data_IF_036713285114
#
_entry.id   IF_036713285114
#
_cell.length_a   1.000
_cell.length_b   1.000
_cell.length_c   1.000
_cell.angle_alpha   90.00
_cell.angle_beta   90.00
_cell.angle_gamma   90.00
#
_symmetry.space_group_name_H-M   'P 1'
#
loop_
_entity.id
_entity.type
_entity.pdbx_description
1 polymer ?
#
# COMPACT_ATOMS: atom_id res chain seq x y z
N UNK A 1 -27.44 31.95 1.55
CA UNK A 1 -26.89 31.77 -0.25
C UNK A 1 -27.32 30.88 -0.90
N UNK A 2 -28.10 30.55 -1.49
CA UNK A 2 -28.45 29.60 -2.62
C UNK A 2 -27.71 28.72 -3.25
N UNK A 3 -27.17 27.89 -2.56
CA UNK A 3 -26.10 26.48 -2.91
C UNK A 3 -26.96 25.39 -4.04
N UNK A 4 -26.49 25.38 -4.97
CA UNK A 4 -27.19 24.06 -5.53
C UNK A 4 -26.62 22.95 -5.20
N UNK A 5 -27.98 22.31 -5.28
CA UNK A 5 -28.21 20.94 -4.74
C UNK A 5 -28.33 19.83 -5.49
N UNK A 6 -28.57 19.63 -6.53
CA UNK A 6 -28.76 18.97 -8.40
C UNK A 6 -27.54 19.31 -9.11
N UNK A 7 -27.44 18.25 -10.00
CA UNK A 7 -26.20 18.13 -10.79
C UNK A 7 -27.07 18.88 -12.18
N UNK A 8 -25.93 20.07 -12.71
CA UNK A 8 -26.55 20.72 -13.56
C UNK A 8 -26.61 20.24 -15.12
N UNK A 9 -26.52 19.14 -15.29
CA UNK A 9 -26.56 18.47 -16.43
C UNK A 9 -27.59 17.33 -16.46
N UNK A 10 -27.95 16.62 -15.40
CA UNK A 10 -28.88 15.74 -15.06
C UNK A 10 -29.91 15.67 -13.98
N UNK A 11 -29.80 16.45 -13.52
CA UNK A 11 -30.65 17.41 -12.30
C UNK A 11 -30.93 16.27 -11.38
N UNK A 12 -29.90 15.28 -10.99
CA UNK A 12 -30.04 14.27 -9.74
C UNK A 12 -29.67 15.06 -8.92
N UNK A 13 -29.73 14.66 -7.63
CA UNK A 13 -29.49 15.41 -6.85
C UNK A 13 -28.14 14.70 -6.34
N UNK A 14 -27.20 15.88 -5.90
CA UNK A 14 -26.07 15.60 -5.64
C UNK A 14 -25.69 15.04 -4.30
N UNK A 15 -26.74 14.54 -3.96
CA UNK A 15 -26.43 14.54 -2.45
C UNK A 15 -25.47 15.79 -1.29
N UNK A 16 -25.60 15.02 0.22
CA UNK A 16 -25.36 15.91 1.07
C UNK A 16 -23.98 15.15 1.80
N UNK A 17 -23.31 15.62 2.32
CA UNK A 17 -22.26 15.73 3.31
C UNK A 17 -22.17 15.97 4.39
N UNK A 18 -21.76 15.32 5.93
CA UNK A 18 -21.39 16.50 7.04
C UNK A 18 -19.92 16.52 7.78
N UNK A 19 -19.18 16.52 6.42
CA UNK A 19 -17.72 16.25 6.76
C UNK A 19 -16.97 17.59 6.61
N UNK A 20 -17.70 18.59 5.44
CA UNK A 20 -17.15 19.68 4.89
C UNK A 20 -18.66 20.98 5.63
N UNK A 21 -18.46 21.60 6.59
CA UNK A 21 -19.77 22.16 7.13
C UNK A 21 -20.39 23.09 6.56
N UNK A 22 -19.34 24.04 6.00
CA UNK A 22 -19.58 25.04 5.08
C UNK A 22 -19.88 24.40 3.61
N UNK A 23 -19.73 23.44 3.27
CA UNK A 23 -19.69 22.99 2.16
C UNK A 23 -20.90 21.69 2.01
N UNK A 24 -21.87 21.71 2.39
CA UNK A 24 -22.68 20.53 2.95
C UNK A 24 -22.97 19.29 1.38
N UNK A 25 -22.29 19.97 0.57
CA UNK A 25 -23.40 19.25 -1.09
C UNK A 25 -22.37 18.54 -1.75
N UNK A 26 -22.87 17.42 -2.12
CA UNK A 26 -22.04 16.04 -2.66
C UNK A 26 -21.37 15.13 -1.79
N UNK A 27 -21.00 14.04 -2.37
CA UNK A 27 -20.87 12.85 -1.63
C UNK A 27 -19.81 12.55 -2.15
N UNK A 28 -19.09 13.42 -4.03
CA UNK A 28 -17.91 13.41 -4.22
C UNK A 28 -17.50 14.99 -4.52
N UNK A 29 -16.18 14.94 -3.98
CA UNK A 29 -15.54 16.72 -4.70
C UNK A 29 -14.38 16.56 -4.73
N UNK A 30 -14.73 17.38 -5.84
CA UNK A 30 -12.67 17.60 -6.00
C UNK A 30 -12.47 18.87 -5.97
N UNK A 31 -10.71 19.28 -6.27
CA UNK A 31 -10.75 20.22 -5.47
C UNK A 31 -8.95 20.99 -6.71
N UNK A 32 -8.87 21.81 -6.80
CA UNK A 32 -7.29 22.13 -7.29
C UNK A 32 -7.09 23.11 -6.13
N UNK A 33 -6.00 23.28 -5.23
CA UNK A 33 -5.84 24.37 -4.66
C UNK A 33 -4.75 25.15 -4.98
N UNK A 34 -3.99 24.75 -6.35
CA UNK A 34 -3.31 25.83 -6.94
C UNK A 34 -3.57 26.84 -7.69
N UNK A 35 -5.17 26.32 -8.66
CA UNK A 35 -5.94 26.75 -8.95
C UNK A 35 -7.66 27.96 -8.53
N UNK A 36 -7.55 27.26 -7.22
CA UNK A 36 -8.77 27.93 -6.73
C UNK A 36 -10.19 26.95 -7.09
N UNK A 37 -10.47 26.17 -7.59
CA UNK A 37 -11.22 25.52 -8.27
C UNK A 37 -11.87 24.60 -7.44
N UNK A 38 -13.08 24.59 -7.07
CA UNK A 38 -13.73 23.38 -6.55
C UNK A 38 -15.11 23.06 -7.10
N UNK A 39 -15.00 21.85 -7.15
CA UNK A 39 -16.51 21.09 -7.90
C UNK A 39 -16.64 19.76 -7.12
N UNK A 40 -18.42 19.52 -7.47
CA UNK A 40 -18.81 18.33 -6.85
C UNK A 40 -19.31 17.10 -8.06
N UNK A 41 -18.52 16.27 -7.91
CA UNK A 41 -19.07 14.81 -9.44
C UNK A 41 -20.52 14.24 -8.95
N UNK A 42 -20.80 14.93 -9.51
CA UNK A 42 -22.01 13.76 -9.76
C UNK A 42 -22.02 11.94 -9.94
N UNK A 43 -22.65 11.52 -8.50
CA UNK A 43 -22.45 9.74 -8.48
C UNK A 43 -23.28 9.27 -10.01
N UNK A 44 -24.46 9.97 -10.15
CA UNK A 44 -25.18 9.34 -11.47
C UNK A 44 -24.52 9.21 -13.27
N UNK A 45 -24.14 10.91 -13.39
CA UNK A 45 -23.73 11.43 -14.94
C UNK A 45 -22.20 11.42 -14.18
N UNK A 46 -21.29 11.25 -13.75
CA UNK A 46 -20.27 11.58 -13.28
C UNK A 46 -19.79 13.00 -13.85
N UNK A 47 -19.91 14.01 -14.27
CA UNK A 47 -20.45 15.31 -14.34
C UNK A 47 -19.71 16.22 -13.19
N UNK A 48 -18.89 16.87 -13.59
CA UNK A 48 -17.92 17.94 -12.69
C UNK A 48 -19.21 19.22 -12.67
N UNK A 49 -19.81 19.50 -11.49
CA UNK A 49 -20.56 20.25 -11.14
C UNK A 49 -19.50 21.66 -10.48
N UNK A 50 -19.33 22.81 -10.83
CA UNK A 50 -18.14 24.02 -10.72
C UNK A 50 -18.90 24.82 -9.34
N UNK A 51 -18.25 24.76 -8.73
CA UNK A 51 -19.05 25.59 -7.40
C UNK A 51 -19.07 27.11 -7.46
N UNK A 52 -19.86 27.75 -6.70
CA UNK A 52 -19.60 29.16 -6.89
C UNK A 52 -18.54 30.04 -5.76
N UNK A 53 -17.58 30.97 -6.37
CA UNK A 53 -16.37 31.62 -6.14
C UNK A 53 -16.46 31.81 -4.80
N UNK A 54 -17.53 32.16 -3.96
CA UNK A 54 -17.09 33.01 -2.72
C UNK A 54 -17.06 31.99 -1.68
N UNK A 55 -17.13 31.11 -1.54
CA UNK A 55 -17.25 29.62 -0.97
C UNK A 55 -15.67 28.76 -1.08
N UNK A 56 -15.01 28.89 -2.26
CA UNK A 56 -14.21 27.89 -2.60
C UNK A 56 -13.25 28.10 -1.71
N UNK A 57 -12.35 28.74 -1.25
CA UNK A 57 -10.94 29.05 -0.20
C UNK A 57 -10.94 28.42 1.05
N UNK A 58 -12.00 28.46 1.83
CA UNK A 58 -12.11 28.41 3.23
C UNK A 58 -12.25 26.40 3.11
N UNK A 59 -13.28 26.11 1.95
CA UNK A 59 -13.46 24.51 1.49
C UNK A 59 -12.75 23.59 1.25
N UNK A 60 -11.53 24.56 0.28
CA UNK A 60 -10.28 24.11 -0.58
C UNK A 60 -9.03 23.43 0.41
N UNK A 61 -9.35 24.82 1.71
CA UNK A 61 -8.29 24.29 2.62
C UNK A 61 -8.87 23.38 3.57
N UNK A 62 -9.94 23.09 4.18
CA UNK A 62 -10.58 22.04 4.62
C UNK A 62 -10.95 20.79 3.54
N UNK A 63 -10.74 20.87 2.95
CA UNK A 63 -10.61 19.62 1.51
C UNK A 63 -9.22 19.04 1.52
N UNK A 64 -8.25 20.05 1.43
CA UNK A 64 -6.72 19.69 1.62
C UNK A 64 -6.13 18.98 2.63
N UNK A 65 -6.65 20.09 4.02
CA UNK A 65 -6.67 19.27 5.58
C UNK A 65 -6.96 17.79 5.72
N UNK A 66 -8.22 17.26 5.28
CA UNK A 66 -8.79 16.34 5.04
C UNK A 66 -8.38 15.33 4.39
N UNK A 67 -7.71 15.63 3.38
CA UNK A 67 -7.15 14.80 2.35
C UNK A 67 -5.92 14.25 2.80
N UNK A 68 -4.81 15.37 3.39
CA UNK A 68 -4.00 14.89 4.10
C UNK A 68 -4.03 14.17 5.22
N UNK A 69 -4.86 14.24 5.73
CA UNK A 69 -5.10 13.31 7.26
C UNK A 69 -5.76 12.02 7.05
N UNK A 70 -6.34 11.86 5.88
CA UNK A 70 -7.52 10.82 5.52
C UNK A 70 -6.07 10.36 5.07
N UNK A 71 -6.22 8.76 5.71
CA UNK A 71 -5.20 7.57 5.45
C UNK A 71 -5.99 6.45 3.93
N UNK A 72 -6.92 6.54 3.68
CA UNK A 72 -7.48 5.75 2.53
C UNK A 72 -7.13 6.81 1.23
N UNK A 73 -6.14 6.83 0.84
CA UNK A 73 -5.94 7.72 -0.70
C UNK A 73 -4.33 7.04 -1.26
N UNK A 74 -4.67 7.35 -2.62
CA UNK A 74 -3.61 7.06 -3.63
C UNK A 74 -3.78 8.20 -4.48
N UNK A 75 -2.76 8.33 -5.31
CA UNK A 75 -1.90 9.71 -5.98
C UNK A 75 -1.32 9.53 -7.06
N UNK A 76 -1.89 9.57 -8.33
CA UNK A 76 -1.05 9.99 -9.36
C UNK A 76 -0.27 11.17 -9.67
N UNK A 77 0.32 11.42 -10.50
CA UNK A 77 1.40 12.42 -10.23
C UNK A 77 0.39 13.62 -10.67
N UNK A 78 -1.06 13.41 -11.24
CA UNK A 78 -2.14 15.11 -10.96
C UNK A 78 -2.78 14.92 -10.79
N UNK A 79 -3.47 13.82 -9.93
CA UNK A 79 -4.58 13.63 -9.51
C UNK A 79 -4.08 12.83 -8.26
N UNK A 80 -4.86 13.18 -6.88
CA UNK A 80 -5.31 12.20 -5.58
C UNK A 80 -6.78 12.26 -5.54
N UNK A 81 -7.03 10.54 -5.37
CA UNK A 81 -8.31 10.42 -4.84
C UNK A 81 -7.68 9.69 -2.76
N UNK A 82 -8.97 9.84 -1.97
CA UNK A 82 -9.21 9.34 -1.11
C UNK A 82 -10.56 9.14 -0.18
N UNK A 83 -11.28 8.54 0.14
CA UNK A 83 -12.19 7.83 0.69
C UNK A 83 -12.45 8.31 2.20
N UNK A 84 -13.30 9.21 2.82
CA UNK A 84 -13.35 9.60 4.34
C UNK A 84 -14.16 8.50 4.77
N UNK A 85 -14.02 8.01 6.05
CA UNK A 85 -14.84 7.10 6.81
C UNK A 85 -16.33 7.03 6.88
N UNK A 86 -16.67 8.66 6.55
CA UNK A 86 -18.31 8.70 7.02
C UNK A 86 -19.09 8.48 5.19
N UNK A 87 -17.93 8.34 4.20
CA UNK A 87 -18.48 7.98 2.85
C UNK A 87 -18.24 8.91 2.01
N UNK A 88 -17.59 10.46 2.48
CA UNK A 88 -17.11 11.17 1.63
C UNK A 88 -15.83 10.96 0.95
N UNK A 89 -16.20 11.23 -0.86
CA UNK A 89 -14.71 10.71 -1.56
C UNK A 89 -14.09 12.14 -2.02
N UNK A 90 -13.13 12.76 -1.72
CA UNK A 90 -12.40 13.47 -1.67
C UNK A 90 -11.10 13.08 -3.31
N UNK A 91 -11.52 14.43 -4.37
CA UNK A 91 -10.32 14.19 -5.44
C UNK A 91 -9.66 15.47 -4.88
N UNK A 92 -8.28 15.42 -5.54
CA UNK A 92 -7.52 16.64 -5.05
C UNK A 92 -6.51 16.57 -6.48
N UNK A 93 -6.60 17.46 -7.19
CA UNK A 93 -5.92 17.90 -8.50
C UNK A 93 -4.43 18.63 -8.52
N UNK A 94 -3.70 18.68 -8.97
CA UNK A 94 -2.20 18.95 -9.32
C UNK A 94 -1.21 18.17 -8.67
N UNK A 95 0.38 18.99 -8.71
CA UNK A 95 0.99 17.81 -8.55
C UNK A 95 1.10 16.89 -7.18
N UNK A 96 1.55 15.84 -7.44
CA UNK A 96 1.21 14.35 -6.01
C UNK A 96 2.43 15.19 -5.02
N UNK A 97 1.50 14.73 -3.73
CA UNK A 97 2.02 14.23 -2.95
C UNK A 97 2.73 13.00 -2.99
N UNK A 98 4.06 13.38 -2.25
CA UNK A 98 5.02 11.93 -2.42
C UNK A 98 4.16 10.77 -1.33
N UNK A 99 3.94 9.76 -2.28
CA UNK A 99 3.51 8.74 -1.51
C UNK A 99 3.99 7.99 -0.31
N UNK A 100 2.83 8.52 1.06
CA UNK A 100 3.47 8.21 2.24
C UNK A 100 2.70 6.55 2.07
N UNK A 101 3.64 5.45 2.26
CA UNK A 101 3.33 4.72 2.89
C UNK A 101 2.84 4.46 4.16
N UNK A 102 1.46 3.79 4.41
CA UNK A 102 0.80 3.88 5.51
C UNK A 102 0.88 2.77 6.77
N UNK A 103 1.92 2.91 7.03
CA UNK A 103 2.78 1.74 8.37
C UNK A 103 1.56 1.27 9.23
N UNK A 104 0.70 2.25 9.52
CA UNK A 104 -0.03 2.41 11.05
C UNK A 104 -1.09 1.22 10.83
N UNK A 105 -1.37 1.33 9.17
CA UNK A 105 -2.40 0.26 9.11
C UNK A 105 -2.37 -1.56 8.93
N UNK A 106 -0.84 -1.76 8.76
CA UNK A 106 -1.14 -3.00 9.39
C UNK A 106 -0.22 -3.27 10.90
N UNK A 107 0.17 -2.22 11.23
CA UNK A 107 0.61 -2.93 12.76
C UNK A 107 -0.54 -3.39 13.69
N UNK A 108 -1.89 -3.41 13.89
CA UNK A 108 -2.64 -3.65 14.69
C UNK A 108 -3.14 -5.02 13.96
N UNK A 109 -3.15 -5.33 12.70
CA UNK A 109 -4.04 -6.72 11.99
C UNK A 109 -2.39 -7.67 12.16
N UNK A 110 -1.54 -7.33 11.86
CA UNK A 110 0.29 -8.28 12.22
C UNK A 110 0.19 -8.76 13.82
N UNK A 111 -0.25 -7.66 14.39
CA UNK A 111 -0.16 -8.14 16.44
C UNK A 111 -1.75 -8.80 16.47
N UNK A 112 -2.84 -8.74 16.37
CA UNK A 112 -3.91 -9.40 16.07
C UNK A 112 -3.81 -11.03 15.91
N UNK A 113 -3.01 -10.96 14.57
CA UNK A 113 -2.83 -12.18 14.02
C UNK A 113 -1.21 -13.24 14.38
N UNK A 114 -0.65 -12.63 15.42
CA UNK A 114 -0.02 -12.50 16.38
C UNK A 114 0.04 -13.13 17.75
N UNK A 115 -1.45 -12.49 18.15
CA UNK A 115 -1.66 -12.86 19.82
C UNK A 115 -2.76 -14.22 19.57
N UNK A 116 -3.49 -14.01 18.56
CA UNK A 116 -4.25 -15.65 18.20
C UNK A 116 -3.62 -16.53 17.91
N UNK A 117 -2.16 -16.12 17.29
CA UNK A 117 -1.37 -17.35 17.13
C UNK A 117 -0.68 -18.29 18.08
N UNK A 118 -0.48 -17.15 18.79
CA UNK A 118 0.06 -17.36 20.40
C UNK A 118 -1.03 -18.08 20.99
N UNK A 119 -2.09 -17.65 21.35
CA UNK A 119 -3.38 -18.35 21.89
C UNK A 119 -3.81 -19.46 21.70
N UNK A 120 -4.04 -20.19 20.05
CA UNK A 120 -3.75 -21.53 19.35
C UNK A 120 -2.73 -22.42 20.05
N UNK A 121 -1.61 -22.04 19.82
CA UNK A 121 -0.38 -22.51 20.46
C UNK A 121 -0.42 -23.14 22.15
N UNK A 122 -0.75 -22.03 22.95
CA UNK A 122 -0.90 -22.10 23.94
C UNK A 122 -2.19 -22.79 24.07
N UNK A 123 -3.26 -22.79 24.04
CA UNK A 123 -4.56 -23.94 23.54
C UNK A 123 -4.68 -25.14 23.83
N UNK A 124 -3.58 -25.26 22.47
CA UNK A 124 -3.11 -26.54 22.34
C UNK A 124 -1.94 -27.42 23.04
N UNK A 125 -1.58 -26.67 23.85
CA UNK A 125 -0.40 -26.79 24.99
C UNK A 125 -1.12 -27.14 26.65
N UNK A 126 -1.88 -26.55 26.69
CA UNK A 126 -3.40 -26.02 27.81
C UNK A 126 -3.92 -27.18 27.89
N UNK A 127 -3.99 -27.97 26.47
CA UNK A 127 -5.10 -29.22 26.25
C UNK A 127 -4.37 -30.54 26.94
N UNK A 128 -2.96 -30.70 27.00
CA UNK A 128 -2.24 -31.44 27.34
C UNK A 128 -2.00 -31.38 29.12
N UNK A 129 -2.64 -31.01 29.92
CA UNK A 129 -2.46 -30.55 31.03
C UNK A 129 -3.18 -32.21 32.12
N UNK A 130 -3.56 -32.90 30.91
CA UNK A 130 -4.23 -34.30 31.41
C UNK A 130 -4.60 -35.43 30.76
N UNK A 131 -3.63 -36.09 30.61
CA UNK A 131 -3.55 -37.57 29.93
C UNK A 131 -2.29 -38.59 31.03
N UNK A 132 -2.71 -38.40 32.10
CA UNK A 132 -1.73 -39.10 32.77
C UNK A 132 -2.87 -40.32 33.26
N UNK A 133 -3.15 -41.46 32.18
CA UNK A 133 -4.12 -42.14 32.51
C UNK A 133 -3.48 -43.48 31.51
N UNK A 134 -2.36 -44.05 33.16
CA UNK A 134 -2.07 -45.27 32.89
C UNK A 134 -0.56 -45.97 32.42
N UNK A 135 0.16 -45.63 32.64
CA UNK A 135 1.37 -46.66 32.64
C UNK A 135 2.24 -46.73 31.56
N UNK A 136 3.67 -46.84 32.37
CA UNK A 136 4.90 -46.75 31.13
C UNK A 136 5.33 -46.15 30.32
N UNK A 137 6.23 -44.89 30.80
CA UNK A 137 7.81 -44.18 30.78
C UNK A 137 7.53 -42.67 30.99
N UNK A 138 8.42 -42.89 32.57
CA UNK A 138 8.81 -41.83 33.05
C UNK A 138 10.10 -41.44 32.24
N UNK A 139 10.82 -41.57 31.03
CA UNK A 139 11.71 -41.81 30.48
C UNK A 139 11.65 -40.92 29.27
N UNK A 140 11.08 -40.10 28.73
CA UNK A 140 10.89 -39.98 27.62
C UNK A 140 10.85 -37.84 28.19
N UNK A 141 11.80 -37.46 28.11
CA UNK A 141 11.73 -35.52 28.68
C UNK A 141 11.05 -34.99 28.10
N UNK A 142 10.51 -33.99 28.74
CA UNK A 142 9.97 -33.07 28.36
C UNK A 142 10.58 -32.64 26.83
N UNK A 143 11.41 -32.54 26.19
CA UNK A 143 12.29 -32.20 24.66
C UNK A 143 11.47 -33.38 24.00
N UNK A 144 11.36 -35.03 24.43
CA UNK A 144 11.13 -35.38 23.90
C UNK A 144 9.40 -35.37 22.91
N UNK A 145 8.54 -35.22 24.07
CA UNK A 145 6.96 -34.86 24.03
C UNK A 145 7.13 -33.47 23.10
N UNK A 146 7.52 -32.63 23.46
CA UNK A 146 7.86 -31.44 22.80
C UNK A 146 8.17 -31.44 21.45
N UNK A 147 9.14 -32.58 20.98
CA UNK A 147 9.49 -32.39 19.83
C UNK A 147 8.36 -33.34 19.01
N UNK A 148 8.18 -34.49 19.51
CA UNK A 148 7.04 -35.02 18.75
C UNK A 148 5.90 -34.07 18.74
N UNK A 149 5.49 -33.54 19.60
CA UNK A 149 4.38 -32.34 19.14
C UNK A 149 4.32 -31.50 18.53
N UNK A 150 6.13 -31.06 17.74
CA UNK A 150 6.69 -29.74 17.11
C UNK A 150 5.92 -30.56 15.82
N UNK A 151 6.44 -31.90 15.69
CA UNK A 151 6.42 -32.54 14.01
C UNK A 151 4.82 -32.74 14.08
N UNK A 152 4.02 -33.16 14.43
CA UNK A 152 2.54 -33.57 14.31
C UNK A 152 1.91 -32.04 14.18
N UNK A 153 2.27 -31.06 15.02
CA UNK A 153 1.72 -29.68 14.46
C UNK A 153 1.99 -29.51 13.42
N UNK A 154 3.57 -29.38 12.92
CA UNK A 154 4.24 -28.97 11.71
C UNK A 154 3.81 -29.75 10.65
N UNK A 155 3.48 -31.14 11.01
CA UNK A 155 2.72 -32.44 9.58
C UNK A 155 1.42 -31.82 9.28
N UNK A 156 0.31 -31.20 10.37
CA UNK A 156 -0.93 -31.11 10.16
C UNK A 156 -0.82 -29.69 9.40
N UNK A 157 -0.11 -28.90 10.26
CA UNK A 157 -0.24 -27.71 9.56
C UNK A 157 0.40 -27.21 7.94
N UNK A 158 1.31 -28.18 7.69
CA UNK A 158 2.14 -28.22 6.31
C UNK A 158 1.00 -28.31 4.89
N UNK A 159 0.53 -29.58 5.92
CA UNK A 159 -1.11 -29.93 4.75
C UNK A 159 -1.97 -29.12 4.82
N UNK A 160 -2.13 -27.93 5.52
CA UNK A 160 -3.26 -26.72 5.34
C UNK A 160 -2.81 -26.26 4.02
N UNK A 161 -4.58 -26.32 3.18
CA UNK A 161 -4.26 -25.18 1.86
C UNK A 161 -4.19 -23.77 2.15
N UNK A 162 -2.89 -23.18 1.48
CA UNK A 162 -2.69 -22.58 1.50
C UNK A 162 -3.29 -21.09 0.66
N UNK A 163 -3.62 -21.34 -0.86
CA UNK A 163 -4.75 -21.00 -1.74
C UNK A 163 -5.12 -22.07 -2.93
N UNK A 164 -6.15 -21.64 -3.51
CA UNK A 164 -6.79 -22.43 -4.64
C UNK A 164 -6.61 -21.59 -5.70
N UNK A 165 -5.82 -22.07 -6.88
CA UNK A 165 -4.79 -21.17 -7.37
C UNK A 165 -5.24 -22.03 -8.72
N UNK A 166 -5.62 -21.19 -9.96
CA UNK A 166 -6.16 -21.80 -11.59
C UNK A 166 -4.63 -22.35 -12.32
N UNK A 167 -4.60 -23.20 -13.28
CA UNK A 167 -3.37 -23.43 -13.92
C UNK A 167 -3.71 -22.67 -14.98
N UNK A 168 -2.25 -21.53 -15.15
CA UNK A 168 -2.62 -20.34 -16.46
C UNK A 168 -3.00 -21.29 -18.19
N UNK A 169 -2.69 -22.49 -18.34
CA UNK A 169 -2.81 -23.46 -20.01
C UNK A 169 -4.06 -23.86 -19.51
N UNK A 170 -3.94 -24.89 -18.15
CA UNK A 170 -5.33 -25.80 -18.17
C UNK A 170 -6.77 -25.39 -17.71
N UNK A 171 -6.30 -24.12 -17.11
CA UNK A 171 -7.81 -23.45 -16.03
C UNK A 171 -8.02 -24.68 -14.83
N UNK A 172 -6.76 -25.89 -14.70
CA UNK A 172 -7.15 -26.65 -13.65
C UNK A 172 -7.25 -26.11 -12.45
N UNK A 173 -8.18 -26.27 -11.20
CA UNK A 173 -8.12 -25.83 -9.95
C UNK A 173 -6.93 -26.66 -9.13
N UNK A 174 -5.88 -25.96 -9.00
CA UNK A 174 -4.67 -26.28 -8.31
C UNK A 174 -4.75 -25.93 -6.66
N UNK A 175 -4.63 -27.42 -6.08
CA UNK A 175 -4.79 -26.69 -4.48
C UNK A 175 -2.94 -26.26 -3.82
N UNK A 176 -2.49 -25.24 -3.73
CA UNK A 176 -1.10 -24.75 -2.81
C UNK A 176 -1.42 -24.93 -1.30
N UNK A 177 -0.40 -25.78 -0.65
CA UNK A 177 -0.46 -25.88 0.61
C UNK A 177 0.33 -25.01 1.05
N UNK A 178 0.19 -25.09 2.43
CA UNK A 178 1.55 -24.26 2.81
C UNK A 178 2.95 -24.80 3.23
N UNK A 179 3.13 -25.90 2.72
CA UNK A 179 4.66 -26.97 2.64
C UNK A 179 5.48 -26.38 1.28
N UNK A 180 4.78 -26.30 0.36
CA UNK A 180 5.09 -25.96 -1.32
C UNK A 180 5.31 -24.11 -0.91
N UNK A 181 4.99 -23.20 -0.13
CA UNK A 181 5.75 -21.99 0.12
C UNK A 181 7.23 -21.96 0.40
N UNK A 182 7.51 -23.08 1.01
CA UNK A 182 9.39 -23.43 1.58
C UNK A 182 9.88 -23.37 -0.08
N UNK A 183 9.31 -24.00 -1.24
CA UNK A 183 10.11 -23.94 -2.40
C UNK A 183 9.56 -23.20 -3.42
N UNK A 184 8.47 -22.32 -3.25
CA UNK A 184 7.93 -21.22 -3.54
C UNK A 184 8.66 -20.05 -3.74
N UNK A 185 9.24 -19.33 -4.39
CA UNK A 185 9.89 -17.96 -4.78
C UNK A 185 9.74 -16.80 -5.63
N UNK A 186 10.43 -15.88 -5.68
CA UNK A 186 10.56 -14.83 -6.49
C UNK A 186 11.45 -14.97 -7.55
N UNK A 187 11.67 -14.85 -9.03
CA UNK A 187 12.60 -15.11 -9.41
C UNK A 187 13.11 -14.17 -10.26
N UNK A 188 14.31 -13.22 -10.38
CA UNK A 188 14.43 -11.78 -11.13
C UNK A 188 14.75 -12.82 -12.40
N UNK A 189 13.98 -12.11 -14.06
CA UNK A 189 14.05 -12.01 -15.19
C UNK A 189 15.43 -11.64 -15.89
N UNK A 190 16.19 -10.68 -15.23
CA UNK A 190 17.23 -9.99 -14.98
C UNK A 190 17.04 -8.96 -15.85
N UNK A 191 15.57 -8.54 -16.30
CA UNK A 191 15.51 -7.01 -16.36
C UNK A 191 15.17 -6.15 -15.63
N UNK A 192 15.77 -5.03 -14.81
CA UNK A 192 15.08 -4.17 -13.72
C UNK A 192 13.79 -3.86 -13.68
N UNK A 193 12.93 -4.41 -12.84
CA UNK A 193 11.33 -4.13 -12.55
C UNK A 193 10.79 -5.39 -12.85
N UNK A 194 11.41 -6.67 -13.74
CA UNK A 194 10.66 -7.70 -13.92
C UNK A 194 10.90 -8.97 -13.07
N UNK A 195 10.23 -9.75 -12.80
CA UNK A 195 10.38 -10.84 -12.17
C UNK A 195 9.20 -11.68 -11.87
N UNK A 196 9.30 -12.84 -11.88
CA UNK A 196 8.29 -14.23 -11.73
C UNK A 196 7.79 -14.70 -10.28
N UNK A 197 6.61 -15.09 -10.30
CA UNK A 197 6.55 -15.59 -8.95
C UNK A 197 6.34 -17.07 -9.32
N UNK A 198 7.54 -18.04 -9.09
CA UNK A 198 7.72 -19.27 -8.95
C UNK A 198 6.53 -19.72 -7.68
N UNK A 199 5.86 -20.84 -7.96
CA UNK A 199 4.81 -21.42 -7.12
C UNK A 199 4.63 -22.78 -7.23
N UNK A 200 5.56 -23.47 -6.22
CA UNK A 200 5.69 -25.01 -5.81
C UNK A 200 4.29 -25.42 -5.92
N UNK A 201 3.82 -26.70 -6.54
CA UNK A 201 2.66 -27.34 -5.91
C UNK A 201 3.06 -28.92 -6.62
N UNK A 202 2.11 -29.90 -6.43
CA UNK A 202 2.35 -31.21 -6.62
C UNK A 202 0.58 -31.68 -7.15
N UNK A 203 1.00 -32.25 -8.16
CA UNK A 203 -0.19 -32.88 -9.02
C UNK A 203 -0.91 -34.20 -8.12
N UNK A 204 -2.42 -34.45 -8.47
CA UNK A 204 -2.66 -36.11 -8.02
C UNK A 204 -3.32 -35.61 -6.44
N UNK A 205 -4.56 -36.09 -6.21
CA UNK A 205 -5.01 -35.87 -4.67
C UNK A 205 -5.52 -37.26 -4.80
N UNK A 206 -4.89 -38.33 -4.05
CA UNK A 206 -5.83 -39.27 -3.29
C UNK A 206 -6.20 -39.19 -2.18
N UNK A 207 -7.22 -39.42 -1.03
CA UNK A 207 -7.24 -39.78 0.32
C UNK A 207 -6.06 -39.07 1.02
N UNK A 208 -6.05 -37.28 0.80
CA UNK A 208 -5.62 -36.50 1.49
C UNK A 208 -4.58 -36.00 1.61
N UNK A 209 -3.57 -37.01 0.68
CA UNK A 209 -2.02 -37.31 0.18
C UNK A 209 -1.36 -36.41 -1.16
N UNK A 210 -0.75 -36.00 -1.32
CA UNK A 210 -0.12 -35.88 -2.77
C UNK A 210 0.60 -37.17 -3.44
N UNK A 211 0.00 -37.41 -4.54
CA UNK A 211 0.71 -38.61 -4.92
C UNK A 211 1.63 -38.40 -6.03
N UNK A 212 1.21 -36.83 -6.72
CA UNK A 212 2.19 -36.92 -7.91
C UNK A 212 3.76 -35.80 -7.63
N UNK A 213 4.67 -35.99 -9.09
CA UNK A 213 5.80 -35.09 -8.86
C UNK A 213 5.63 -33.21 -8.32
N UNK A 214 6.65 -32.78 -7.86
CA UNK A 214 6.78 -31.18 -7.84
C UNK A 214 6.21 -31.01 -8.86
N UNK A 215 5.49 -29.74 -8.96
CA UNK A 215 5.71 -28.94 -10.48
C UNK A 215 5.38 -27.63 -9.78
N UNK A 216 6.05 -26.38 -10.74
CA UNK A 216 5.99 -25.31 -10.60
C UNK A 216 4.86 -24.57 -11.67
N UNK A 217 4.47 -23.33 -11.07
CA UNK A 217 3.72 -22.89 -12.06
C UNK A 217 4.26 -21.10 -11.83
N UNK A 218 4.79 -20.88 -13.21
CA UNK A 218 5.03 -19.47 -13.04
C UNK A 218 4.24 -18.25 -13.30
N UNK A 219 4.46 -17.40 -12.84
CA UNK A 219 3.11 -15.86 -12.64
C UNK A 219 4.57 -14.69 -13.27
N UNK A 220 3.58 -14.10 -13.72
CA UNK A 220 4.31 -12.64 -13.99
C UNK A 220 3.51 -11.61 -14.07
N UNK A 221 3.85 -10.29 -13.99
CA UNK A 221 3.53 -9.14 -13.90
C UNK A 221 2.42 -9.32 -12.96
N UNK A 222 1.23 -8.54 -13.33
CA UNK A 222 0.21 -7.74 -12.28
C UNK A 222 -0.52 -9.25 -11.57
N UNK A 223 -0.34 -10.73 -12.51
CA UNK A 223 -1.28 -12.40 -11.72
C UNK A 223 0.23 -12.36 -10.54
N UNK A 224 1.25 -12.23 -10.72
CA UNK A 224 2.37 -12.45 -10.07
C UNK A 224 1.88 -11.32 -8.87
N UNK A 225 1.67 -10.27 -9.25
CA UNK A 225 1.57 -9.52 -7.76
C UNK A 225 0.50 -9.79 -6.77
N UNK A 226 -0.98 -10.50 -7.41
CA UNK A 226 -2.03 -11.17 -7.21
C UNK A 226 -1.99 -12.18 -6.22
N UNK A 227 -0.88 -13.29 -6.94
CA UNK A 227 -0.53 -14.21 -6.01
C UNK A 227 -0.39 -14.41 -5.55
N UNK A 228 1.33 -13.88 -4.93
CA UNK A 228 2.06 -13.15 -4.57
C UNK A 228 1.25 -12.61 -3.04
N UNK A 229 0.22 -12.11 -3.06
CA UNK A 229 -0.30 -11.03 -1.97
C UNK A 229 -0.88 -12.34 -0.85
N UNK A 230 -1.67 -12.99 -1.57
CA UNK A 230 -2.63 -14.60 -0.98
C UNK A 230 -2.02 -15.05 -0.42
N UNK A 231 -0.38 -15.54 -1.03
CA UNK A 231 0.39 -16.59 -0.44
C UNK A 231 1.07 -15.66 0.45
N UNK A 232 1.42 -14.84 0.76
CA UNK A 232 2.31 -14.28 1.25
C UNK A 232 1.52 -13.77 2.97
N UNK A 233 0.42 -13.36 2.56
CA UNK A 233 -0.42 -13.05 3.53
C UNK A 233 -0.67 -14.99 4.34
N UNK A 234 -0.59 -16.02 3.63
CA UNK A 234 -0.72 -17.39 4.41
C UNK A 234 0.78 -17.44 5.09
N UNK A 235 1.84 -17.18 4.29
CA UNK A 235 3.34 -17.64 5.04
C UNK A 235 2.83 -16.93 6.02
N UNK A 236 2.75 -15.11 6.17
CA UNK A 236 2.83 -14.72 7.50
C UNK A 236 1.23 -14.91 8.03
N UNK A 237 0.69 -16.08 8.18
CA UNK A 237 -0.28 -15.88 9.07
C UNK A 237 -0.42 -16.12 10.21
N UNK A 238 1.40 -16.39 11.30
CA UNK A 238 1.05 -16.07 12.66
C UNK A 238 1.72 -14.56 13.19
N UNK A 239 1.56 -14.09 12.38
CA UNK A 239 1.83 -12.18 12.29
C UNK A 239 3.41 -11.92 12.97
N UNK A 240 3.64 -10.34 12.90
CA UNK A 240 4.36 -9.96 13.34
C UNK A 240 4.37 -9.30 15.17
N UNK A 241 5.79 -9.82 16.16
CA UNK A 241 5.84 -8.90 16.97
C UNK A 241 5.78 -7.26 16.94
N UNK A 242 5.64 -6.38 17.36
CA UNK A 242 5.78 -5.20 17.44
C UNK A 242 6.95 -4.58 16.41
N UNK A 243 7.96 -5.28 17.27
CA UNK A 243 9.58 -4.87 16.57
C UNK A 243 10.03 -4.98 15.45
N UNK A 244 9.34 -6.82 15.18
CA UNK A 244 9.43 -6.82 12.99
C UNK A 244 8.75 -6.56 12.93
N UNK A 245 7.12 -5.77 13.28
CA UNK A 245 6.55 -4.77 12.12
C UNK A 245 6.69 -3.60 11.98
N UNK A 246 7.67 -2.93 12.84
CA UNK A 246 8.63 -1.74 12.71
C UNK A 246 9.78 -1.96 11.55
N UNK A 247 10.40 -3.24 11.63
CA UNK A 247 11.49 -3.51 10.71
C UNK A 247 10.70 -3.74 9.44
N UNK A 248 10.26 -4.02 9.06
CA UNK A 248 9.15 -4.47 7.82
C UNK A 248 8.52 -2.91 7.37
N UNK A 249 8.45 -2.07 8.47
CA UNK A 249 8.15 -0.73 7.78
C UNK A 249 8.98 0.21 7.59
N UNK A 250 10.07 0.20 8.30
CA UNK A 250 11.38 0.78 8.02
C UNK A 250 11.74 0.64 6.97
N UNK A 251 11.67 -1.00 6.51
CA UNK A 251 12.58 -1.53 4.89
C UNK A 251 11.88 -0.47 4.00
N UNK A 252 10.28 -0.40 3.82
CA UNK A 252 9.69 0.22 2.83
C UNK A 252 9.81 1.36 2.53
N UNK A 253 9.91 2.28 4.19
CA UNK A 253 10.15 3.30 4.21
C UNK A 253 11.63 3.96 3.40
N UNK A 254 12.63 3.06 3.85
CA UNK A 254 13.89 3.78 3.33
C UNK A 254 14.01 3.78 1.51
N UNK A 255 13.11 2.72 1.08
CA UNK A 255 13.14 2.40 -0.28
C UNK A 255 12.04 3.90 -0.68
N UNK A 256 11.13 3.82 -0.52
CA UNK A 256 10.40 5.19 -0.63
C UNK A 256 8.98 5.07 -1.37
N UNK A 257 9.33 3.43 -1.61
CA UNK A 257 7.79 2.98 -2.54
C UNK A 257 7.46 1.51 -2.42
N UNK A 258 6.71 0.97 -2.46
CA UNK A 258 6.11 -0.32 -2.39
C UNK A 258 6.81 -1.21 -3.68
N UNK A 259 6.69 -0.52 -4.71
CA UNK A 259 7.53 -1.55 -6.15
C UNK A 259 8.31 -1.47 -6.10
N UNK A 260 9.67 -0.79 -6.21
CA UNK A 260 10.96 -0.79 -5.55
C UNK A 260 11.01 -1.45 -4.66
N UNK A 261 10.13 -1.63 -3.31
CA UNK A 261 10.80 -2.57 -2.07
C UNK A 261 10.90 -3.77 -2.90
N UNK A 262 9.47 -4.42 -3.62
CA UNK A 262 9.23 -5.80 -3.98
C UNK A 262 10.56 -6.05 -5.12
N UNK A 263 10.92 -5.20 -5.72
CA UNK A 263 11.88 -5.45 -6.48
C UNK A 263 13.72 -5.48 -5.58
N UNK A 264 13.46 -4.85 -4.89
CA UNK A 264 14.87 -5.31 -3.74
C UNK A 264 14.58 -6.70 -3.08
N UNK A 265 13.41 -6.79 -2.58
CA UNK A 265 12.81 -8.31 -2.17
C UNK A 265 13.46 -9.17 -3.01
N UNK A 266 12.70 -9.21 -4.09
CA UNK A 266 13.35 -10.36 -5.03
C UNK A 266 14.82 -10.77 -5.71
N UNK A 267 15.65 -9.25 -5.61
CA UNK A 267 17.52 -9.74 -5.42
C UNK A 267 17.50 -10.27 -3.73
N UNK A 268 17.18 -9.89 -3.14
CA UNK A 268 16.84 -10.54 -1.67
C UNK A 268 16.88 -11.95 -0.97
N UNK A 269 15.73 -11.91 -1.58
CA UNK A 269 15.71 -13.54 -2.10
C UNK A 269 16.33 -14.06 -2.55
N UNK A 270 16.71 -13.97 -4.15
CA UNK A 270 17.82 -14.66 -4.88
C UNK A 270 19.18 -14.61 -4.18
N UNK A 271 19.47 -13.34 -3.62
CA UNK A 271 21.03 -13.49 -3.10
C UNK A 271 20.89 -14.32 -1.43
N UNK A 272 20.06 -14.47 -0.71
CA UNK A 272 20.22 -15.51 0.62
C UNK A 272 19.64 -16.90 0.02
N UNK A 273 19.05 -17.49 -1.36
CA UNK A 273 19.38 -18.17 -1.80
C UNK A 273 20.94 -18.68 -2.50
N UNK A 274 21.43 -18.04 -2.61
CA UNK A 274 23.06 -18.35 -3.49
C UNK A 274 23.96 -18.21 -2.15
N UNK A 275 23.65 -17.23 -1.21
CA UNK A 275 24.91 -17.58 0.04
C UNK A 275 24.56 -18.68 0.83
N UNK A 276 23.87 -19.39 1.24
CA UNK A 276 23.19 -21.07 1.58
C UNK A 276 24.18 -21.52 0.24
N UNK A 277 23.42 -21.45 -0.83
CA UNK A 277 23.49 -22.63 -2.01
C UNK A 277 25.28 -22.96 -2.46
N UNK A 278 25.82 -21.71 -2.32
CA UNK A 278 26.98 -21.39 -3.06
C UNK A 278 26.55 -21.49 -5.08
N UNK A 279 27.57 -21.86 -5.62
CA UNK A 279 27.42 -22.20 -7.23
C UNK A 279 27.03 -23.17 -6.96
N UNK A 280 27.02 -24.09 -6.18
CA UNK A 280 27.06 -25.77 -7.00
C UNK A 280 25.11 -25.86 -7.39
N UNK A 281 25.10 -26.51 -8.32
CA UNK A 281 23.78 -26.87 -8.87
C UNK A 281 22.44 -27.41 -8.01
N UNK A 282 23.20 -28.14 -7.77
CA UNK A 282 22.17 -29.07 -6.90
C UNK A 282 21.83 -28.81 -5.62
N UNK A 283 22.69 -27.85 -5.07
CA UNK A 283 22.48 -27.02 -4.01
C UNK A 283 21.08 -26.37 -4.15
N UNK A 284 21.67 -25.54 -5.41
CA UNK A 284 20.43 -24.19 -5.38
C UNK A 284 19.40 -24.36 -6.09
N UNK A 285 19.21 -25.88 -6.47
CA UNK A 285 17.85 -26.58 -6.72
C UNK A 285 16.94 -26.99 -5.41
N UNK A 286 18.00 -27.41 -4.35
CA UNK A 286 17.62 -27.93 -2.87
C UNK A 286 16.87 -26.43 -2.16
N UNK A 287 17.75 -25.42 -2.20
CA UNK A 287 18.09 -24.26 -1.38
C UNK A 287 16.39 -23.90 -1.40
N UNK A 288 16.25 -23.91 0.02
CA UNK A 288 14.91 -23.14 0.49
C UNK A 288 15.27 -22.08 1.28
N UNK A 289 16.52 -21.22 1.17
CA UNK A 289 16.36 -19.71 1.47
C UNK A 289 16.06 -18.87 0.35
N UNK A 290 15.61 -17.69 1.24
CA UNK A 290 14.81 -16.77 0.05
C UNK A 290 13.30 -17.11 -0.43
N UNK A 291 12.72 -18.39 -0.04
CA UNK A 291 11.20 -18.86 -0.52
C UNK A 291 10.68 -18.06 0.43
N UNK A 292 9.56 -18.22 -0.17
CA UNK A 292 8.02 -17.32 0.40
C UNK A 292 8.07 -17.83 2.15
N UNK A 293 7.92 -18.65 2.08
CA UNK A 293 8.41 -19.50 3.50
C UNK A 293 9.36 -19.02 4.59
N UNK A 294 10.33 -19.16 4.12
CA UNK A 294 11.99 -19.14 4.52
C UNK A 294 12.60 -17.77 4.77
N UNK A 295 11.99 -16.83 4.06
CA UNK A 295 12.39 -15.23 3.82
C UNK A 295 12.65 -15.13 5.03
N UNK A 296 13.69 -13.84 5.95
CA UNK A 296 13.24 -13.05 7.28
C UNK A 296 11.63 -12.67 6.83
N UNK A 297 11.65 -12.53 8.32
CA UNK A 297 10.17 -12.47 8.96
C UNK A 297 9.38 -10.47 8.88
N UNK A 298 10.88 -9.86 8.93
CA UNK A 298 10.37 -8.38 8.93
C UNK A 298 10.27 -8.44 6.72
N UNK A 299 11.01 -8.93 6.09
CA UNK A 299 11.05 -9.03 4.96
C UNK A 299 9.58 -9.70 4.37
N UNK A 300 9.51 -10.21 4.38
CA UNK A 300 8.06 -11.56 4.26
C UNK A 300 6.60 -10.56 4.39
N UNK A 301 6.58 -9.51 5.83
CA UNK A 301 5.33 -8.79 6.55
C UNK A 301 5.75 -7.90 5.38
N UNK A 302 6.94 -6.86 5.26
CA UNK A 302 7.08 -5.88 4.14
C UNK A 302 6.20 -6.42 2.64
N UNK A 303 6.59 -7.80 2.18
CA UNK A 303 6.14 -7.82 0.63
C UNK A 303 4.71 -7.98 1.17
N UNK A 304 4.04 -8.29 2.20
CA UNK A 304 2.92 -8.84 2.31
C UNK A 304 1.96 -7.27 2.65
N UNK A 305 2.48 -6.01 2.93
CA UNK A 305 2.42 -5.20 2.93
C UNK A 305 2.15 -4.11 1.45
N UNK A 306 3.21 -4.14 0.84
CA UNK A 306 3.89 -3.52 -0.31
C UNK A 306 3.09 -4.42 -1.58
N UNK A 307 2.19 -5.93 -1.79
CA UNK A 307 1.58 -6.44 -2.45
C UNK A 307 0.24 -6.22 -2.21
N UNK A 308 -0.78 -5.92 -1.10
CA UNK A 308 -1.54 -5.53 -0.83
C UNK A 308 -1.69 -3.99 -0.87
N UNK A 309 -0.79 -2.66 -0.92
CA UNK A 309 -0.86 -1.44 -1.38
C UNK A 309 -1.22 -1.39 -2.77
N UNK A 310 -0.23 -1.87 -3.13
CA UNK A 310 -0.01 -2.16 -4.67
C UNK A 310 -1.60 -2.66 -5.03
N UNK A 311 -1.93 -3.70 -4.72
CA UNK A 311 -3.56 -4.29 -5.34
C UNK A 311 -4.47 -3.00 -4.74
N UNK A 312 -4.21 -2.26 -3.85
CA UNK A 312 -5.25 -1.25 -3.12
C UNK A 312 -4.89 -0.14 -4.23
N UNK A 313 -3.72 0.47 -4.68
CA UNK A 313 -3.18 1.49 -5.67
C UNK A 313 -4.61 0.99 -6.81
N UNK A 314 -4.23 -0.38 -7.67
CA UNK A 314 -4.50 -0.34 -9.15
C UNK A 314 -6.26 -1.07 -8.72
N UNK A 315 -6.57 -0.97 -7.68
CA UNK A 315 -8.22 -0.68 -7.55
C UNK A 315 -8.53 0.45 -7.84
N UNK A 316 -7.88 1.44 -7.20
CA UNK A 316 -7.97 2.98 -7.48
C UNK A 316 -7.97 3.57 -8.49
N UNK A 317 -6.63 3.19 -9.28
CA UNK A 317 -6.17 3.77 -10.16
C UNK A 317 -7.23 3.66 -11.70
N UNK A 318 -7.91 2.70 -11.77
CA UNK A 318 -8.76 2.24 -12.63
C UNK A 318 -9.73 3.27 -12.53
N UNK A 319 -10.59 3.62 -11.19
CA UNK A 319 -11.37 4.88 -10.94
C UNK A 319 -10.60 6.11 -11.55
N UNK A 320 -9.14 6.78 -11.24
CA UNK A 320 -8.03 7.42 -11.11
C UNK A 320 -7.92 8.10 -12.73
N UNK A 321 -8.30 6.86 -13.76
CA UNK A 321 -7.45 7.17 -15.40
C UNK A 321 -9.43 7.68 -15.70
N UNK A 322 -10.46 7.46 -15.10
CA UNK A 322 -11.86 7.84 -15.63
C UNK A 322 -11.89 9.18 -15.15
N UNK A 323 -11.77 9.51 -14.07
CA UNK A 323 -11.60 10.84 -13.10
C UNK A 323 -10.81 11.50 -14.26
N UNK A 324 -9.38 11.54 -14.60
CA UNK A 324 -8.29 12.43 -15.43
C UNK A 324 -8.87 12.68 -16.36
N UNK A 325 -9.62 11.66 -17.28
CA UNK A 325 -10.19 12.15 -18.69
C UNK A 325 -11.26 12.77 -18.43
N UNK A 326 -12.36 12.63 -17.06
CA UNK A 326 -12.82 13.76 -16.62
C UNK A 326 -13.10 14.89 -16.07
N UNK A 327 -11.49 15.25 -15.49
CA UNK A 327 -10.62 16.47 -15.40
C UNK A 327 -10.38 17.33 -16.20
N UNK A 328 -9.97 16.69 -17.42
CA UNK A 328 -9.58 17.79 -18.60
C UNK A 328 -10.24 17.98 -19.39
N UNK A 329 -11.55 17.56 -19.76
CA UNK A 329 -13.21 17.95 -20.26
C UNK A 329 -13.50 19.35 -19.19
N UNK A 330 -13.31 18.89 -18.11
CA UNK A 330 -13.89 19.64 -17.05
C UNK A 330 -13.44 21.11 -17.12
N UNK A 331 -12.14 20.77 -16.97
CA UNK A 331 -10.78 22.43 -17.50
C UNK A 331 -11.30 23.04 -18.63
N UNK A 332 -11.79 22.48 -19.48
CA UNK A 332 -11.63 22.96 -20.52
C UNK A 332 -12.76 23.78 -20.83
N UNK A 333 -14.14 23.11 -20.17
CA UNK A 333 -15.62 24.00 -19.74
C UNK A 333 -14.75 25.58 -18.48
N UNK A 334 -14.47 24.86 -17.65
CA UNK A 334 -14.04 26.05 -16.84
C UNK A 334 -12.61 27.09 -17.15
N UNK A 335 -12.40 26.66 -18.55
CA UNK A 335 -11.26 27.93 -18.93
C UNK A 335 -12.10 28.48 -19.97
N UNK A 336 -13.04 27.96 -20.21
CA UNK A 336 -14.47 28.70 -21.51
C UNK A 336 -14.85 29.89 -20.54
N UNK A 337 -15.51 29.61 -19.28
CA UNK A 337 -16.04 29.87 -18.19
C UNK A 337 -15.12 31.63 -17.60
N UNK A 338 -13.78 30.91 -17.78
CA UNK A 338 -13.07 31.91 -17.11
C UNK A 338 -13.14 33.60 -17.86
N UNK A 339 -12.60 32.82 -19.40
CA UNK A 339 -12.41 33.59 -20.51
C UNK A 339 -13.65 34.15 -20.95
N UNK A 340 -14.84 34.37 -20.67
CA UNK A 340 -16.02 34.89 -20.69
C UNK A 340 -16.39 36.07 -19.75
N UNK A 341 -15.63 36.03 -18.55
CA UNK A 341 -15.70 36.61 -17.62
C UNK A 341 -14.83 37.73 -17.66
N UNK A 342 -14.07 37.89 -18.61
CA UNK A 342 -12.78 38.46 -18.54
C UNK A 342 -13.33 39.41 -20.18
N UNK A 343 -13.10 40.93 -20.10
CA UNK A 343 -13.53 41.94 -21.13
C UNK A 343 -12.24 41.60 -22.10
N UNK A 344 -12.12 41.28 -23.09
CA UNK A 344 -10.69 41.05 -24.12
C UNK A 344 -9.42 42.01 -24.11
N UNK A 345 -9.61 42.81 -23.63
CA UNK A 345 -8.97 43.81 -22.94
C UNK A 345 -7.56 43.50 -21.76
N UNK A 346 -8.39 43.14 -20.77
CA UNK A 346 -8.01 42.53 -19.42
C UNK A 346 -7.23 41.52 -20.01
N UNK A 347 -7.52 40.56 -20.66
CA UNK A 347 -6.72 39.27 -21.22
C UNK A 347 -5.91 39.33 -21.56
N UNK A 348 -5.97 40.38 -22.83
CA UNK A 348 -4.38 40.81 -23.42
C UNK A 348 -3.19 41.48 -22.43
N UNK A 349 -4.15 42.46 -21.68
CA UNK A 349 -2.85 42.86 -20.52
C UNK A 349 -2.43 41.59 -19.66
N UNK A 350 -3.36 40.71 -19.35
CA UNK A 350 -2.52 39.61 -18.28
C UNK A 350 -1.65 38.57 -19.45
N UNK A 351 -1.44 38.35 -20.24
CA UNK A 351 -0.91 37.87 -21.44
C UNK A 351 0.41 38.38 -21.18
N UNK A 352 0.36 39.57 -21.73
CA UNK A 352 1.64 40.27 -21.79
C UNK A 352 2.33 40.66 -20.51
N UNK A 353 1.69 40.92 -19.29
CA UNK A 353 2.15 40.68 -18.03
C UNK A 353 2.81 39.14 -17.66
N UNK A 354 2.03 38.26 -18.16
CA UNK A 354 2.98 36.70 -18.09
C UNK A 354 3.97 36.73 -18.67
N UNK A 355 3.82 37.18 -19.87
CA UNK A 355 5.24 37.10 -21.06
C UNK A 355 6.10 37.42 -20.25
N UNK A 356 6.23 39.01 -19.78
CA UNK A 356 7.07 39.73 -19.01
C UNK A 356 7.80 39.34 -17.74
N UNK A 357 7.24 39.18 -17.22
CA UNK A 357 7.31 37.86 -15.84
C UNK A 357 8.21 36.55 -15.82
N UNK A 358 7.58 35.97 -17.39
CA UNK A 358 8.30 34.81 -17.83
C UNK A 358 9.95 35.58 -18.66
N UNK A 359 10.05 36.47 -19.52
CA UNK A 359 11.48 37.38 -20.07
C UNK A 359 12.17 38.21 -18.55
N UNK A 360 11.66 38.17 -17.74
CA UNK A 360 12.22 38.88 -16.42
C UNK A 360 13.15 38.31 -16.34
N UNK A 361 14.51 38.77 -15.70
CA UNK A 361 15.85 38.06 -14.93
C UNK A 361 15.55 37.74 -13.98
N UNK A 362 15.36 36.11 -14.37
CA UNK A 362 16.17 35.17 -13.03
C UNK A 362 16.60 35.30 -11.88
N UNK A 363 16.03 35.89 -10.79
CA UNK A 363 16.51 36.48 -9.46
C UNK A 363 17.54 35.13 -9.04
N UNK A 364 18.71 34.93 -9.83
CA UNK A 364 19.58 33.87 -8.62
C UNK A 364 19.99 34.30 -7.37
N UNK A 365 19.17 33.92 -6.35
CA UNK A 365 18.85 34.01 -4.63
C UNK A 365 20.24 33.41 -4.48
N UNK A 366 21.75 33.78 -4.20
CA UNK A 366 22.45 33.09 -3.73
C UNK A 366 22.26 32.37 -2.67
N UNK A 367 22.71 31.49 -2.64
CA UNK A 367 22.76 30.53 -1.54
C UNK A 367 24.02 30.92 -0.30
N UNK A 368 23.64 31.07 0.57
CA UNK A 368 24.51 31.78 1.81
C UNK A 368 23.67 32.26 3.35
N UNK A 369 24.16 31.41 4.09
CA UNK A 369 24.61 32.01 4.92
C UNK A 369 23.45 31.81 6.46
N UNK A 370 24.02 30.54 6.92
CA UNK A 370 23.66 30.02 8.61
C UNK A 370 23.04 31.15 9.63
N UNK A 371 22.77 31.22 9.92
CA UNK A 371 21.78 31.76 11.00
C UNK A 371 22.61 31.31 12.38
N UNK A 372 23.77 32.40 12.67
CA UNK A 372 24.69 32.55 14.13
C UNK A 372 23.66 33.01 14.62
N UNK A 373 23.13 32.57 16.58
CA UNK A 373 22.10 32.86 17.37
C UNK A 373 22.71 33.98 17.96
N UNK A 374 21.83 35.21 18.71
CA UNK A 374 22.18 36.33 18.80
C UNK A 374 22.83 35.87 20.71
N UNK A 375 23.78 36.14 21.10
CA UNK A 375 24.34 36.85 21.99
C UNK A 375 23.75 36.80 23.36
N UNK A 376 24.71 35.79 24.65
CA UNK A 376 24.29 36.11 25.87
C UNK A 376 25.28 37.60 26.24
N UNK A 377 24.22 37.98 27.47
CA UNK A 377 24.43 38.91 28.48
C UNK A 377 25.67 38.64 29.04
N UNK A 378 26.77 39.95 29.03
CA UNK A 378 27.31 40.36 29.77
C UNK A 378 26.91 40.01 31.35
N UNK A 379 27.22 39.63 31.69
CA UNK A 379 27.42 39.92 33.64
C UNK A 379 28.87 40.93 33.96
N UNK A 380 28.16 41.99 34.58
CA UNK A 380 28.96 43.18 35.32
C UNK A 380 29.77 42.63 36.36
N UNK A 381 30.98 42.22 37.24
CA UNK A 381 31.72 41.73 37.98
C UNK A 381 32.57 43.05 38.11
N UNK A 382 32.14 44.14 38.90
CA UNK A 382 33.42 44.76 39.27
C UNK A 382 34.32 44.37 40.02
N UNK A 383 35.61 44.80 40.31
CA UNK A 383 36.33 44.93 41.00
C UNK A 383 37.36 46.14 40.89
N UNK A 384 38.10 46.59 41.62
CA UNK A 384 39.28 47.81 41.87
C UNK A 384 40.04 48.50 40.25
N UNK A 385 39.92 50.17 40.66
CA UNK A 385 41.21 50.62 41.39
C UNK A 385 40.70 52.45 41.28
#
# INVERSE_FOLDING_TARGET
MLMYSTCIFCNQSLGTNEVVEIFPIGRRISFDAAKGRLWVICRKCERWNLSPLEIRWEVIEECERLFRETRLRVTTDNIGMAKLPEGLELVRLGKPMRGEFAAWRYGDQFGRRRRRSIMYTTAGVGAIGIVVVGGAAVGASLGGGYYGFTQIIQGIMNERIASRLRHPESDEKIKVQLKHLEKSRFVPTGVPGEWELHVQYARGWSSGFSTGGGETLVYQGDEAMDVAGRLMARANRSGGNKKTIGDAVRRIETVGDPEAFLDEAVLESERLRRQKAGDNPKKLAKSTAGSLAKLPKDIRLAIEMATHEEAERRAMEGELDILEAAWQRAEEIAGIADSLLLPAEVEEFVTSERGRVDSGPKIIVPAGGGLSAPGERAQASGDDE
#
